data_IF_214656968403
#
_entry.id   IF_214656968403
#
_cell.length_a   1.000
_cell.length_b   1.000
_cell.length_c   1.000
_cell.angle_alpha   90.00
_cell.angle_beta   90.00
_cell.angle_gamma   90.00
#
_symmetry.space_group_name_H-M   'P 1'
#
loop_
_entity.id
_entity.type
_entity.pdbx_description
1 polymer ?
#
# COMPACT_ATOMS: atom_id res chain seq x y z
N UNK A 1 23.48 9.91 6.79
CA UNK A 1 22.61 9.98 6.44
C UNK A 1 21.78 9.44 5.02
N UNK A 2 22.94 10.45 4.17
CA UNK A 2 22.96 10.02 2.76
C UNK A 2 22.86 8.17 2.63
N UNK A 3 24.62 7.56 3.28
CA UNK A 3 24.87 6.49 2.84
C UNK A 3 23.98 5.24 3.51
N UNK A 4 22.94 5.48 4.26
CA UNK A 4 22.03 4.75 4.71
C UNK A 4 20.63 4.63 3.75
N UNK A 5 20.29 5.98 3.07
CA UNK A 5 19.23 6.16 1.53
C UNK A 5 19.99 5.25 0.47
N UNK A 6 21.16 5.45 0.25
CA UNK A 6 21.24 4.62 -1.09
C UNK A 6 21.41 3.64 -0.94
N UNK A 7 21.68 2.86 0.28
CA UNK A 7 22.26 1.28 0.81
C UNK A 7 20.22 0.78 0.44
N UNK A 8 19.39 1.48 1.31
CA UNK A 8 17.71 0.75 1.18
C UNK A 8 17.40 1.23 -0.32
N UNK A 9 17.64 2.12 -1.10
CA UNK A 9 17.04 2.54 -2.57
C UNK A 9 17.92 1.36 -3.58
N UNK A 10 19.09 1.39 -3.19
CA UNK A 10 19.77 0.01 -4.20
C UNK A 10 18.89 -1.81 -3.80
N UNK A 11 19.09 -1.42 -2.57
CA UNK A 11 18.19 -3.21 -2.40
C UNK A 11 17.02 -3.06 -2.83
N UNK A 12 15.81 -1.95 -2.75
CA UNK A 12 14.85 -1.59 -3.13
C UNK A 12 14.70 -2.45 -4.92
N UNK A 13 15.25 -1.56 -5.45
CA UNK A 13 15.44 -1.65 -6.60
C UNK A 13 16.31 -3.27 -6.74
N UNK A 14 17.07 -3.80 -6.49
CA UNK A 14 17.44 -5.23 -6.50
C UNK A 14 16.39 -6.08 -6.38
N UNK A 15 15.62 -5.82 -4.92
CA UNK A 15 14.23 -6.66 -5.03
C UNK A 15 13.30 -6.57 -6.17
N UNK A 16 13.13 -5.44 -6.36
CA UNK A 16 12.04 -5.21 -7.52
C UNK A 16 12.60 -5.68 -8.67
N UNK A 17 13.71 -5.86 -9.05
CA UNK A 17 13.94 -6.50 -10.33
C UNK A 17 14.40 -8.12 -10.27
N UNK A 18 14.70 -8.33 -9.18
CA UNK A 18 14.68 -9.94 -9.04
C UNK A 18 12.88 -10.55 -8.97
N UNK A 19 12.57 -9.33 -7.46
CA UNK A 19 10.60 -10.15 -7.98
C UNK A 19 10.19 -9.92 -9.04
N UNK A 20 10.38 -8.71 -9.83
CA UNK A 20 9.72 -8.60 -11.48
C UNK A 20 9.91 -10.16 -12.42
N UNK A 21 11.19 -10.57 -11.85
CA UNK A 21 11.69 -11.47 -12.59
C UNK A 21 11.10 -12.83 -12.37
N UNK A 22 11.02 -13.18 -10.81
CA UNK A 22 10.54 -14.20 -10.58
C UNK A 22 9.05 -14.16 -10.82
N UNK A 23 8.36 -13.19 -10.76
CA UNK A 23 6.60 -13.84 -10.78
C UNK A 23 6.71 -13.22 -12.51
N UNK A 24 6.97 -12.65 -12.96
CA UNK A 24 7.21 -12.96 -14.47
C UNK A 24 7.23 -14.20 -14.99
N UNK A 25 8.53 -14.85 -14.79
CA UNK A 25 8.57 -16.19 -14.83
C UNK A 25 7.91 -17.56 -14.26
N UNK A 26 7.14 -17.09 -13.37
CA UNK A 26 6.04 -17.81 -12.65
C UNK A 26 4.77 -18.06 -13.92
N UNK A 27 4.56 -16.54 -13.93
CA UNK A 27 3.49 -16.36 -15.07
C UNK A 27 3.23 -16.82 -16.15
N UNK A 28 4.62 -16.53 -16.97
CA UNK A 28 5.04 -17.08 -18.38
C UNK A 28 4.94 -18.98 -18.11
N UNK A 29 5.79 -19.72 -17.13
CA UNK A 29 5.19 -21.37 -17.07
C UNK A 29 4.18 -21.42 -16.92
N UNK A 30 3.67 -20.80 -16.35
CA UNK A 30 2.34 -21.68 -15.65
C UNK A 30 1.21 -20.94 -16.80
N UNK A 31 1.01 -19.96 -17.59
CA UNK A 31 0.50 -19.91 -18.28
C UNK A 31 0.45 -20.71 -19.81
N UNK A 32 1.42 -21.25 -20.25
CA UNK A 32 1.81 -22.35 -21.19
C UNK A 32 1.13 -23.92 -20.78
N UNK A 33 0.61 -24.16 -19.39
CA UNK A 33 -0.44 -25.38 -19.57
C UNK A 33 -1.36 -25.77 -19.44
N UNK A 34 -1.97 -26.29 -20.46
CA UNK A 34 -3.27 -26.39 -21.19
C UNK A 34 -4.30 -27.05 -20.17
N UNK A 35 -4.10 -27.12 -19.13
CA UNK A 35 -4.53 -27.42 -18.08
C UNK A 35 -4.61 -26.80 -16.61
N UNK A 36 -5.65 -26.33 -16.40
CA UNK A 36 -5.29 -25.33 -14.80
C UNK A 36 -5.72 -25.60 -13.70
N UNK A 37 -4.85 -25.79 -12.73
CA UNK A 37 -5.11 -26.83 -11.41
C UNK A 37 -5.05 -25.48 -10.53
N UNK A 38 -6.09 -25.34 -9.55
CA UNK A 38 -6.73 -24.75 -8.18
C UNK A 38 -5.46 -24.07 -8.02
N UNK A 39 -4.27 -24.77 -7.51
CA UNK A 39 -3.07 -24.12 -7.19
C UNK A 39 -2.23 -23.30 -8.14
N UNK A 40 -2.21 -23.61 -9.57
CA UNK A 40 -2.01 -22.93 -11.01
C UNK A 40 -2.81 -21.48 -10.34
N UNK A 41 -3.59 -21.20 -10.47
CA UNK A 41 -4.65 -20.63 -10.79
C UNK A 41 -4.21 -19.50 -9.70
N UNK A 42 -4.32 -19.73 -8.45
CA UNK A 42 -3.63 -19.45 -7.13
C UNK A 42 -2.14 -18.52 -6.92
N UNK A 43 -1.90 -19.65 -7.65
CA UNK A 43 0.22 -19.06 -7.78
C UNK A 43 -0.08 -18.17 -8.88
N UNK A 44 -0.62 -17.83 -9.97
CA UNK A 44 -0.72 -16.86 -10.75
C UNK A 44 -1.01 -15.26 -9.94
N UNK A 45 -2.18 -15.87 -9.01
CA UNK A 45 -3.10 -14.79 -8.25
C UNK A 45 -1.83 -13.85 -7.28
N UNK A 46 -0.74 -14.91 -6.98
CA UNK A 46 -0.08 -14.51 -5.67
C UNK A 46 0.74 -13.63 -6.89
N UNK A 47 1.70 -13.90 -7.98
CA UNK A 47 2.60 -13.32 -8.88
C UNK A 47 1.80 -12.11 -9.44
N UNK A 48 1.06 -12.06 -9.94
CA UNK A 48 -0.04 -10.67 -10.11
C UNK A 48 0.28 -9.73 -8.81
N UNK A 49 0.09 -9.75 -7.70
CA UNK A 49 -0.34 -9.04 -6.66
C UNK A 49 1.30 -8.69 -6.04
N UNK A 50 2.32 -9.53 -6.20
CA UNK A 50 3.25 -9.12 -5.79
C UNK A 50 3.77 -8.14 -7.40
N UNK A 51 3.95 -8.39 -8.89
CA UNK A 51 4.15 -7.73 -9.56
C UNK A 51 3.26 -6.15 -9.79
N UNK A 52 2.28 -6.03 -8.87
CA UNK A 52 1.76 -4.49 -8.72
C UNK A 52 2.21 -3.80 -7.74
N UNK A 53 2.25 -4.77 -6.26
CA UNK A 53 3.14 -4.67 -5.21
C UNK A 53 4.82 -3.58 -5.55
N UNK A 54 5.19 -4.48 -6.38
CA UNK A 54 6.33 -3.61 -6.27
C UNK A 54 6.64 -2.38 -7.95
N UNK A 55 6.00 -2.82 -8.39
CA UNK A 55 5.63 -1.85 -9.62
C UNK A 55 4.85 -0.36 -9.48
N UNK A 56 4.04 -1.03 -7.80
CA UNK A 56 3.91 0.52 -7.48
C UNK A 56 4.42 0.71 -5.69
N UNK A 57 5.27 0.51 -5.27
CA UNK A 57 5.75 0.53 -3.94
C UNK A 57 7.09 1.46 -4.44
N UNK A 58 8.09 0.85 -5.25
CA UNK A 58 9.22 1.47 -5.62
C UNK A 58 9.08 2.70 -6.31
N UNK A 59 8.28 3.74 -7.39
CA UNK A 59 7.89 4.93 -7.48
C UNK A 59 7.24 5.69 -6.50
N UNK A 60 6.42 5.11 -5.69
CA UNK A 60 6.29 5.71 -4.33
C UNK A 60 7.41 6.41 -3.54
N UNK A 61 7.78 5.12 -3.28
CA UNK A 61 9.17 5.50 -2.56
C UNK A 61 9.97 6.23 -2.66
N UNK A 62 9.80 6.28 -3.77
CA UNK A 62 10.97 6.93 -4.71
C UNK A 62 10.46 8.54 -4.75
N UNK A 63 9.45 8.72 -5.35
CA UNK A 63 8.83 10.22 -5.32
C UNK A 63 8.41 10.45 -3.94
N UNK A 64 8.06 9.78 -2.72
CA UNK A 64 8.36 10.72 -1.16
C UNK A 64 10.00 11.01 -0.79
N UNK A 65 10.75 9.87 -1.26
CA UNK A 65 12.29 10.44 -1.09
C UNK A 65 12.58 11.73 -1.47
N UNK A 66 12.27 11.99 -3.04
CA UNK A 66 12.65 13.42 -3.31
C UNK A 66 11.72 14.30 -3.38
N UNK A 67 10.61 14.41 -3.61
CA UNK A 67 9.89 15.11 -3.56
C UNK A 67 8.78 15.31 -2.04
N UNK A 68 9.19 16.31 -0.92
CA UNK A 68 7.92 16.25 -0.10
C UNK A 68 6.29 16.73 -0.37
N UNK A 69 5.95 16.39 -1.48
CA UNK A 69 4.86 16.76 -2.06
C UNK A 69 4.19 15.65 -2.61
N UNK A 70 3.06 15.73 -2.84
CA UNK A 70 2.81 13.95 -2.98
C UNK A 70 2.42 14.44 -4.93
N UNK A 71 2.97 13.91 -5.12
CA UNK A 71 2.53 13.73 -7.11
C UNK A 71 1.87 13.24 -7.80
N UNK A 72 1.47 11.87 -6.79
CA UNK A 72 0.66 10.51 -7.92
C UNK A 72 -0.32 11.17 -8.06
N UNK A 73 -0.73 12.47 -8.40
CA UNK A 73 -2.09 12.60 -8.97
C UNK A 73 -3.09 12.87 -7.96
N UNK A 74 -4.24 13.99 -8.00
CA UNK A 74 -5.44 14.48 -7.16
C UNK A 74 -5.98 13.06 -7.05
N UNK A 75 -6.20 12.10 -7.92
CA UNK A 75 -7.14 10.89 -7.53
C UNK A 75 -6.62 10.19 -6.57
N UNK A 76 -4.81 9.58 -6.25
CA UNK A 76 -4.39 8.56 -5.32
C UNK A 76 -4.47 9.57 -3.80
N UNK A 77 -4.06 10.87 -3.68
CA UNK A 77 -4.15 11.78 -2.83
C UNK A 77 -5.73 11.61 -1.87
N UNK A 78 -7.00 11.50 -3.09
CA UNK A 78 -7.89 11.91 -2.85
C UNK A 78 -8.34 10.21 -2.22
N UNK A 79 -8.21 9.29 -2.84
CA UNK A 79 -8.09 7.69 -2.27
C UNK A 79 -8.01 7.64 -1.00
N UNK A 80 -6.32 8.05 -0.92
CA UNK A 80 -5.81 8.22 0.47
C UNK A 80 -6.26 8.24 1.17
N UNK A 81 -6.64 9.49 1.01
CA UNK A 81 -7.72 10.42 2.14
C UNK A 81 -8.87 9.48 2.63
N UNK A 82 -9.65 9.26 1.43
CA UNK A 82 -10.93 8.87 1.80
C UNK A 82 -10.49 7.32 2.41
N UNK A 83 -9.92 6.52 1.99
CA UNK A 83 -9.71 5.20 3.25
C UNK A 83 -9.15 5.26 4.93
N UNK A 84 -8.29 6.64 4.55
CA UNK A 84 -8.41 6.58 6.08
C UNK A 84 -9.05 7.75 6.71
N UNK A 85 -10.06 8.28 6.31
CA UNK A 85 -11.40 9.06 6.72
C UNK A 85 -12.11 7.78 7.23
N UNK A 86 -12.69 6.87 6.40
CA UNK A 86 -13.11 5.43 6.11
C UNK A 86 -12.84 4.78 7.38
N UNK A 87 -11.78 4.37 7.69
CA UNK A 87 -11.01 3.47 8.21
C UNK A 87 -10.85 4.36 9.71
N UNK A 88 -10.91 5.60 10.17
CA UNK A 88 -10.88 6.55 11.76
C UNK A 88 -12.92 6.55 11.68
N UNK A 89 -13.46 6.35 11.03
CA UNK A 89 -15.17 6.66 11.25
C UNK A 89 -15.08 5.06 11.90
N UNK A 90 -14.85 3.97 11.29
CA UNK A 90 -15.21 2.62 11.30
C UNK A 90 -14.21 2.05 13.03
N UNK A 91 -13.17 2.66 13.36
CA UNK A 91 -12.88 2.87 14.95
C UNK A 91 -13.49 3.91 15.60
N UNK A 92 -13.91 4.99 15.44
CA UNK A 92 -15.01 5.79 16.63
C UNK A 92 -16.24 4.52 16.38
N UNK A 93 -16.46 4.06 15.31
CA UNK A 93 -18.00 3.44 15.74
C UNK A 93 -17.65 2.02 16.62
N UNK A 94 -16.55 1.69 16.25
CA UNK A 94 -16.50 0.75 17.56
C UNK A 94 -16.00 0.71 18.64
N UNK A 95 -15.63 2.36 19.00
CA UNK A 95 -15.54 3.09 20.40
C UNK A 95 -16.37 3.15 20.97
N UNK A 96 -17.77 3.58 20.11
CA UNK A 96 -19.12 4.38 20.69
C UNK A 96 -19.49 3.29 20.85
N UNK A 97 -19.24 1.93 20.25
CA UNK A 97 -20.19 0.57 20.74
C UNK A 97 -19.69 -0.23 22.16
N UNK A 98 -18.54 0.39 22.58
CA UNK A 98 -17.85 -0.14 23.53
C UNK A 98 -17.32 0.99 25.04
N UNK A 99 -17.61 2.06 24.85
CA UNK A 99 -17.66 3.40 26.08
C UNK A 99 -18.74 4.10 25.91
N UNK A 100 -19.75 4.16 27.45
CA UNK A 100 -20.58 5.00 27.69
C UNK A 100 -20.14 6.72 27.52
N UNK A 101 -21.34 7.36 27.01
CA UNK A 101 -20.56 8.75 26.60
C UNK A 101 -20.45 9.26 28.29
N UNK A 102 -19.27 10.23 27.79
CA UNK A 102 -18.65 11.04 28.74
C UNK A 102 -19.08 12.57 27.98
N UNK A 103 -20.05 12.81 27.97
CA UNK A 103 -20.75 14.53 27.65
C UNK A 103 -19.70 14.91 28.56
N UNK A 104 -18.57 16.04 28.14
CA UNK A 104 -17.76 16.77 28.30
C UNK A 104 -18.35 18.21 27.86
N UNK A 105 -19.00 18.64 29.04
CA UNK A 105 -19.56 19.88 28.83
C UNK A 105 -19.10 21.04 28.86
N UNK A 106 -19.03 21.93 27.77
CA UNK A 106 -17.86 22.88 27.00
C UNK A 106 -18.96 24.29 27.51
N UNK A 107 -18.71 24.51 28.67
CA UNK A 107 -18.99 25.95 29.13
C UNK A 107 -18.31 27.28 28.27
N UNK A 108 -19.25 28.25 27.80
CA UNK A 108 -18.77 29.30 27.12
C UNK A 108 -17.75 30.41 28.19
N UNK A 109 -16.80 30.42 27.96
CA UNK A 109 -15.89 31.68 28.66
C UNK A 109 -15.59 32.62 27.78
N UNK A 110 -16.34 33.74 27.75
CA UNK A 110 -16.01 34.81 27.61
C UNK A 110 -15.09 35.49 27.37
N UNK A 111 -13.42 35.80 26.57
CA UNK A 111 -13.58 37.13 26.70
C UNK A 111 -12.67 37.73 25.30
#
# INVERSE_FOLDING_TARGET
METFVLTISCLCVLITVVGLLGNLLVICVLTGCSTRMVYETFCVGLAWTDLTYLSLSCPITVVQYYIRSWIFGLFWCKVFFFIVQVSKITIENNDLSGSPKLTVQSSPETF
#
